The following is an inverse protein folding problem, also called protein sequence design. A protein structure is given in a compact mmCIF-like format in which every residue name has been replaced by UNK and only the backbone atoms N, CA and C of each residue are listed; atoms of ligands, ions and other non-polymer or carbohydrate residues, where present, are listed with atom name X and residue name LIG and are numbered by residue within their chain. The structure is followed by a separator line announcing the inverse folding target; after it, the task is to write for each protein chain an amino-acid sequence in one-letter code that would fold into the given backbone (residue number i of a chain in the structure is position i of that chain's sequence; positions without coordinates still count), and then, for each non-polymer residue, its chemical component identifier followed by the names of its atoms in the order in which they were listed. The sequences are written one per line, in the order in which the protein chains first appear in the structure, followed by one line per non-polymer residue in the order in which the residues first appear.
data_IF_790647367553
#
_entry.id   IF_790647367553
#
_cell.length_a   1.000
_cell.length_b   1.000
_cell.length_c   1.000
_cell.angle_alpha   90.00
_cell.angle_beta   90.00
_cell.angle_gamma   90.00
#
_symmetry.space_group_name_H-M   'P 1'
#
loop_
_entity.id
_entity.type
_entity.pdbx_description
1 polymer ?
#
# COMPACT_ATOMS: atom_id res chain seq x y z
N UNK A 1 -13.99 0.50 -27.61
CA UNK A 1 -12.77 1.15 -28.10
C UNK A 1 -11.66 1.11 -27.34
N UNK A 2 -10.36 0.64 -27.57
CA UNK A 2 -9.28 0.10 -26.51
C UNK A 2 -8.61 1.31 -26.60
N UNK A 3 -8.73 2.03 -25.26
CA UNK A 3 -7.93 3.31 -24.89
C UNK A 3 -7.07 2.42 -24.68
N UNK A 4 -5.82 2.90 -24.78
CA UNK A 4 -4.06 2.60 -24.86
C UNK A 4 -4.06 2.90 -23.12
N UNK A 5 -3.76 2.24 -22.32
CA UNK A 5 -2.95 2.05 -21.11
C UNK A 5 -1.93 3.55 -21.41
N UNK A 6 -2.46 3.97 -19.82
CA UNK A 6 -1.92 5.08 -19.59
C UNK A 6 -0.13 4.99 -19.58
N UNK A 7 1.04 6.18 -20.03
CA UNK A 7 1.83 5.87 -20.23
C UNK A 7 2.65 5.26 -18.55
N UNK A 8 2.40 5.97 -17.63
CA UNK A 8 2.97 5.48 -16.35
C UNK A 8 2.28 3.87 -16.08
N UNK A 9 0.92 3.60 -15.93
CA UNK A 9 1.04 2.00 -16.56
C UNK A 9 1.61 0.97 -17.06
N UNK A 10 1.77 1.73 -18.65
CA UNK A 10 2.79 1.12 -19.40
C UNK A 10 4.35 0.45 -18.82
N UNK A 11 5.00 1.91 -18.15
CA UNK A 11 5.83 1.19 -17.37
C UNK A 11 6.41 0.16 -16.55
N UNK A 12 4.89 0.23 -15.73
CA UNK A 12 4.81 -1.11 -14.51
C UNK A 12 4.29 -2.22 -15.31
N UNK A 13 4.14 -2.45 -16.43
CA UNK A 13 3.71 -3.47 -17.31
C UNK A 13 4.49 -3.72 -17.73
N UNK A 14 5.99 -2.66 -18.61
CA UNK A 14 7.04 -3.67 -19.39
C UNK A 14 7.74 -4.33 -18.28
N UNK A 15 7.49 -3.82 -17.08
CA UNK A 15 8.24 -4.33 -15.94
C UNK A 15 7.74 -5.93 -15.95
N UNK A 16 6.98 -6.04 -15.14
CA UNK A 16 6.15 -6.93 -14.84
C UNK A 16 5.89 -8.20 -16.19
N UNK A 17 5.92 -8.00 -17.36
CA UNK A 17 5.83 -8.94 -18.40
C UNK A 17 7.75 -8.83 -18.99
N UNK A 18 8.47 -8.42 -18.64
CA UNK A 18 10.28 -8.50 -18.71
C UNK A 18 10.16 -9.47 -17.62
N UNK A 19 10.20 -9.61 -16.45
CA UNK A 19 10.29 -10.85 -15.39
C UNK A 19 10.94 -12.05 -16.08
N UNK A 20 9.69 -12.45 -17.00
CA UNK A 20 9.78 -14.18 -17.38
C UNK A 20 9.17 -15.09 -16.72
N UNK A 21 9.17 -16.14 -16.68
CA UNK A 21 7.82 -16.72 -15.94
C UNK A 21 8.41 -17.20 -14.25
N UNK A 22 9.49 -17.06 -14.10
CA UNK A 22 10.27 -17.79 -13.35
C UNK A 22 10.09 -17.32 -12.19
N UNK A 23 9.87 -15.43 -11.93
CA UNK A 23 9.10 -14.83 -10.77
C UNK A 23 9.17 -13.35 -10.90
N UNK A 24 7.99 -13.05 -11.63
CA UNK A 24 7.64 -11.92 -11.31
C UNK A 24 7.50 -11.34 -9.91
N UNK A 25 8.71 -10.07 -10.40
CA UNK A 25 8.51 -9.21 -9.06
C UNK A 25 7.38 -8.81 -9.03
N UNK A 26 6.66 -8.76 -7.34
CA UNK A 26 5.53 -8.40 -7.46
C UNK A 26 5.36 -6.70 -7.41
N UNK A 27 4.57 -6.36 -8.31
CA UNK A 27 4.11 -4.94 -8.65
C UNK A 27 3.95 -4.10 -7.91
N UNK A 28 3.95 -4.41 -6.66
CA UNK A 28 3.31 -3.89 -5.34
C UNK A 28 4.43 -3.78 -4.19
N UNK A 29 5.56 -4.07 -4.28
CA UNK A 29 7.09 -3.89 -3.42
C UNK A 29 7.53 -2.49 -3.52
N UNK A 30 7.12 -1.54 -3.29
CA UNK A 30 7.71 0.12 -3.73
C UNK A 30 9.28 0.03 -3.26
N UNK A 31 10.00 -0.63 -2.13
CA UNK A 31 11.14 -0.86 -2.15
C UNK A 31 11.96 -1.26 -2.95
N UNK A 32 11.62 -2.53 -3.66
CA UNK A 32 12.06 -3.44 -4.67
C UNK A 32 11.96 -2.25 -6.20
N UNK A 33 11.46 -1.04 -6.01
CA UNK A 33 11.34 -0.45 -7.80
C UNK A 33 12.35 0.49 -7.65
N UNK A 34 12.88 0.90 -9.13
CA UNK A 34 13.60 1.93 -9.64
C UNK A 34 12.60 3.38 -9.13
N UNK A 35 12.79 4.66 -8.98
CA UNK A 35 12.89 5.98 -8.79
C UNK A 35 11.00 6.17 -9.56
N UNK A 36 11.72 6.00 -11.06
CA UNK A 36 10.82 6.29 -12.03
C UNK A 36 9.46 5.52 -11.96
N UNK A 37 9.69 3.65 -11.47
CA UNK A 37 8.92 2.90 -11.10
C UNK A 37 7.86 3.19 -9.93
N UNK A 38 8.55 3.92 -9.09
CA UNK A 38 7.98 4.33 -8.00
C UNK A 38 6.92 5.37 -8.11
N UNK A 39 7.21 6.71 -8.58
CA UNK A 39 6.58 7.27 -9.28
C UNK A 39 5.16 7.43 -10.19
N UNK A 40 5.41 6.05 -10.99
CA UNK A 40 4.78 5.76 -12.16
C UNK A 40 3.39 4.89 -11.01
N UNK A 41 4.16 4.31 -10.11
CA UNK A 41 3.12 3.25 -9.37
C UNK A 41 2.08 4.56 -8.55
N UNK A 42 2.72 4.92 -8.00
CA UNK A 42 1.90 6.40 -7.29
C UNK A 42 1.01 6.90 -7.97
N UNK A 43 1.59 6.79 -9.48
CA UNK A 43 0.15 8.33 -10.03
C UNK A 43 -1.08 7.10 -10.15
N UNK A 44 -0.74 6.09 -10.36
CA UNK A 44 -1.91 5.11 -10.87
C UNK A 44 -2.32 4.40 -10.20
N UNK A 45 -1.73 4.18 -8.41
CA UNK A 45 -2.44 4.17 -7.22
C UNK A 45 -3.26 5.33 -6.59
N UNK A 46 -2.96 6.54 -6.97
CA UNK A 46 -3.96 7.75 -7.17
C UNK A 46 -5.04 7.71 -7.84
N UNK A 47 -4.67 7.37 -8.65
CA UNK A 47 -6.17 7.21 -10.21
C UNK A 47 -6.88 6.03 -9.81
N UNK A 48 -6.55 5.23 -9.02
CA UNK A 48 -7.49 3.89 -8.72
C UNK A 48 -8.33 4.50 -7.22
N UNK A 49 -7.40 5.23 -6.27
CA UNK A 49 -8.04 5.65 -5.06
C UNK A 49 -9.26 6.43 -5.13
N UNK A 50 -8.87 7.68 -6.22
CA UNK A 50 -9.62 8.62 -6.68
C UNK A 50 -11.00 8.06 -7.52
N UNK A 51 -11.00 6.78 -7.97
CA UNK A 51 -11.63 6.11 -8.60
C UNK A 51 -12.64 5.51 -7.75
N UNK A 52 -12.47 4.63 -6.80
CA UNK A 52 -12.39 4.08 -5.45
C UNK A 52 -13.62 5.02 -5.07
N UNK A 53 -12.95 6.18 -4.22
CA UNK A 53 -13.43 7.46 -3.52
C UNK A 53 -14.64 7.61 -4.16
N UNK A 54 -14.64 7.92 -4.95
CA UNK A 54 -15.80 8.22 -5.92
C UNK A 54 -17.19 7.24 -6.21
N UNK A 55 -17.07 5.79 -6.27
CA UNK A 55 -17.51 4.75 -7.38
C UNK A 55 -18.27 3.97 -5.84
N UNK A 56 -17.11 3.19 -4.93
CA UNK A 56 -17.02 2.06 -3.64
C UNK A 56 -17.07 2.69 -2.68
N UNK A 57 -16.69 3.98 -2.25
CA UNK A 57 -16.32 4.94 -1.10
C UNK A 57 -18.38 5.13 -0.48
N UNK A 58 -19.27 4.41 -0.26
CA UNK A 58 -20.26 4.85 0.31
C UNK A 58 -20.77 5.42 1.55
N UNK A 59 -19.61 5.61 2.63
CA UNK A 59 -19.55 6.15 4.25
C UNK A 59 -18.37 6.87 4.19
N UNK A 60 -18.08 7.98 5.10
CA UNK A 60 -16.81 8.33 5.34
C UNK A 60 -15.84 6.92 5.87
N UNK A 61 -16.23 6.58 6.52
CA UNK A 61 -15.26 5.37 7.34
C UNK A 61 -14.50 4.56 5.74
N UNK A 62 -15.37 4.53 4.42
CA UNK A 62 -14.55 3.59 3.93
C UNK A 62 -13.28 4.68 2.44
N UNK A 63 -13.64 5.85 3.20
CA UNK A 63 -12.61 7.13 2.45
C UNK A 63 -11.42 6.61 2.56
N UNK A 64 -10.31 6.44 1.54
CA UNK A 64 -9.02 6.53 1.49
C UNK A 64 -8.51 8.00 1.61
N UNK A 65 -8.24 8.57 2.26
CA UNK A 65 -7.30 9.74 2.70
C UNK A 65 -6.42 9.99 1.71
N UNK A 66 -6.26 11.46 1.76
CA UNK A 66 -5.14 12.06 0.92
C UNK A 66 -3.51 11.45 1.97
N UNK A 67 -3.65 11.66 2.82
CA UNK A 67 -2.42 10.54 3.70
C UNK A 67 -2.32 9.37 3.03
N UNK A 68 -2.81 9.06 2.08
CA UNK A 68 -2.72 7.20 2.73
C UNK A 68 -1.09 6.50 2.20
N UNK A 69 -0.03 7.74 1.48
CA UNK A 69 1.20 7.35 1.73
C UNK A 69 1.99 6.90 2.95
N UNK A 70 1.03 7.33 3.99
CA UNK A 70 2.21 8.20 5.60
C UNK A 70 1.42 7.14 6.54
N UNK A 71 0.27 5.72 5.61
CA UNK A 71 0.08 4.53 6.28
C UNK A 71 0.34 3.68 5.40
N UNK A 72 1.23 2.63 6.51
CA UNK A 72 2.43 1.42 5.52
C UNK A 72 1.53 0.54 5.14
N UNK A 73 0.37 0.36 5.96
CA UNK A 73 -0.37 -0.63 5.71
C UNK A 73 -1.41 -0.21 4.45
N UNK A 74 -2.40 0.93 4.68
CA UNK A 74 -3.25 1.49 3.55
C UNK A 74 -2.38 1.53 1.96
N UNK A 75 -1.19 2.17 2.02
CA UNK A 75 -0.44 2.02 0.63
C UNK A 75 0.23 0.93 0.23
N UNK A 76 0.11 -0.54 1.05
CA UNK A 76 0.25 -1.94 0.60
C UNK A 76 -1.18 -2.32 0.05
N UNK A 77 -2.20 -2.48 0.99
CA UNK A 77 -3.36 -2.02 0.49
C UNK A 77 -3.84 -1.47 -1.11
N UNK A 78 -3.98 -0.34 -1.00
CA UNK A 78 -4.10 0.30 -2.48
C UNK A 78 -3.81 -0.14 -3.42
N UNK A 79 -1.90 -0.65 -3.19
CA UNK A 79 -1.28 -0.72 -4.38
C UNK A 79 -1.99 -2.56 -4.81
N UNK A 80 -1.86 -2.98 -3.40
CA UNK A 80 -2.84 -4.59 -3.90
C UNK A 80 -3.53 -4.36 -5.18
N UNK A 81 -4.91 -3.72 -4.50
CA UNK A 81 -6.04 -3.33 -5.01
C UNK A 81 -6.20 -2.67 -6.29
N UNK A 82 -5.30 -1.85 -6.84
CA UNK A 82 -5.08 -1.67 -7.68
C UNK A 82 -4.42 -2.42 -8.92
N UNK A 83 -3.42 -3.25 -8.70
CA UNK A 83 -3.59 -4.07 -9.61
C UNK A 83 -4.33 -5.17 -9.28
N UNK A 84 -5.13 -5.54 -8.85
CA UNK A 84 -6.50 -6.52 -8.30
C UNK A 84 -7.30 -6.01 -9.22
N UNK A 85 -7.61 -4.60 -9.45
CA UNK A 85 -8.75 -3.72 -10.62
C UNK A 85 -8.09 -4.01 -12.03
N UNK A 86 -6.49 -3.61 -12.37
CA UNK A 86 -6.03 -4.28 -13.71
C UNK A 86 -6.35 -5.77 -14.06
N UNK A 87 -6.29 -6.87 -13.33
CA UNK A 87 -6.55 -8.00 -13.41
C UNK A 87 -7.77 -8.78 -13.79
N UNK A 88 -8.22 -7.46 -13.08
CA UNK A 88 -9.90 -7.68 -13.11
C UNK A 88 -10.83 -7.35 -14.29
N UNK A 89 -10.00 -6.18 -14.78
CA UNK A 89 -10.87 -5.64 -15.44
C UNK A 89 -10.42 -5.35 -17.06
N UNK A 90 -8.89 -5.28 -17.20
CA UNK A 90 -8.00 -4.85 -18.08
C UNK A 90 -7.28 -6.00 -19.02
N UNK A 91 -6.70 -6.73 -18.00
CA UNK A 91 -5.59 -7.60 -18.36
C UNK A 91 -6.24 -8.18 -19.50
N UNK A 92 -5.38 -9.09 -20.59
CA UNK A 92 -6.31 -9.81 -21.73
C UNK A 92 -6.85 -11.22 -21.27
N UNK A 93 -6.54 -11.74 -19.89
CA UNK A 93 -6.55 -12.65 -19.30
C UNK A 93 -8.46 -12.41 -18.92
N UNK A 94 -8.96 -11.37 -18.45
CA UNK A 94 -9.28 -10.88 -17.51
C UNK A 94 -10.49 -12.01 -17.74
N UNK A 95 -11.37 -12.51 -16.27
CA UNK A 95 -12.55 -13.70 -17.09
C UNK A 95 -13.62 -12.62 -15.93
N UNK A 96 -15.14 -13.19 -16.30
CA UNK A 96 -16.16 -12.87 -15.61
C UNK A 96 -15.90 -13.09 -13.71
N UNK A 97 -15.59 -14.19 -13.74
CA UNK A 97 -15.21 -15.09 -12.70
C UNK A 97 -14.03 -14.14 -11.50
N UNK A 98 -13.09 -13.41 -12.39
CA UNK A 98 -12.14 -12.93 -11.20
C UNK A 98 -12.66 -11.40 -11.50
N UNK A 99 -13.63 -10.98 -12.25
CA UNK A 99 -14.51 -9.55 -11.72
C UNK A 99 -15.18 -9.78 -10.25
N UNK A 100 -15.75 -10.68 -10.37
CA UNK A 100 -16.75 -11.39 -9.51
C UNK A 100 -15.71 -11.26 -8.10
N UNK A 101 -14.82 -12.04 -8.09
CA UNK A 101 -13.90 -12.42 -6.98
C UNK A 101 -13.65 -11.07 -6.60
N UNK A 102 -12.96 -10.14 -7.17
CA UNK A 102 -12.45 -8.63 -6.77
C UNK A 102 -13.72 -8.19 -6.03
N UNK A 103 -14.82 -7.93 -7.13
CA UNK A 103 -16.08 -6.96 -6.44
C UNK A 103 -16.32 -7.82 -5.07
N UNK A 104 -17.02 -9.00 -4.78
CA UNK A 104 -17.20 -9.48 -3.97
C UNK A 104 -16.95 -9.97 -2.68
N UNK A 105 -15.29 -10.31 -2.97
CA UNK A 105 -14.53 -10.72 -1.69
C UNK A 105 -13.05 -9.54 -1.43
N UNK A 106 -12.52 -9.11 -2.65
CA UNK A 106 -11.26 -8.00 -2.24
C UNK A 106 -11.87 -7.03 -2.00
N UNK A 107 -12.96 -6.58 -2.73
CA UNK A 107 -13.03 -4.96 -2.50
C UNK A 107 -14.15 -4.56 -0.90
N UNK A 108 -15.18 -5.79 -0.75
CA UNK A 108 -15.95 -5.91 0.23
C UNK A 108 -14.67 -5.85 1.41
N UNK A 109 -13.24 -6.55 1.95
CA UNK A 109 -12.47 -6.93 2.70
C UNK A 109 -11.95 -5.55 2.56
N UNK A 110 -11.09 -4.73 1.45
CA UNK A 110 -10.71 -3.47 1.68
C UNK A 110 -11.13 -2.64 2.18
N UNK A 111 -12.86 -2.42 1.66
CA UNK A 111 -13.99 -1.60 2.18
C UNK A 111 -13.47 -1.87 3.93
N UNK A 112 -13.90 -2.72 4.80
CA UNK A 112 -13.68 -2.76 6.21
C UNK A 112 -12.41 -2.74 6.34
N UNK A 113 -11.22 -2.76 5.96
CA UNK A 113 -10.24 -2.26 6.50
C UNK A 113 -9.81 -1.14 6.42
N UNK A 114 -10.29 -0.24 5.33
CA UNK A 114 -10.01 1.07 5.51
C UNK A 114 -9.46 1.68 6.59
N UNK A 115 -10.80 1.96 7.56
CA UNK A 115 -10.32 2.61 9.04
C UNK A 115 -9.48 1.98 9.79
N UNK A 116 -9.68 0.40 9.76
CA UNK A 116 -8.11 0.16 10.83
C UNK A 116 -6.79 0.38 10.65
N UNK A 117 -6.76 1.19 9.47
CA UNK A 117 -5.04 1.36 8.70
C UNK A 117 -4.69 2.80 9.06
N UNK A 118 -6.11 3.91 9.89
CA UNK A 118 -6.21 5.39 10.09
C UNK A 118 -5.41 5.27 11.39
N UNK A 119 -5.80 4.10 12.34
CA UNK A 119 -5.08 4.39 13.53
C UNK A 119 -6.59 4.40 14.60
N UNK A 120 -5.85 5.31 15.65
CA UNK A 120 -6.82 5.46 16.81
C UNK A 120 -8.24 6.77 16.46
N UNK A 121 -7.76 7.70 15.73
CA UNK A 121 -8.40 8.63 15.04
C UNK A 121 -8.78 9.08 13.94
N UNK A 122 -9.59 7.64 13.59
CA UNK A 122 -9.21 7.59 11.80
C UNK A 122 -10.35 9.23 11.30
N UNK A 123 -11.02 9.55 11.96
CA UNK A 123 -12.21 11.04 11.86
C UNK A 123 -10.83 12.05 11.23
N UNK A 124 -9.89 12.20 12.23
CA UNK A 124 -8.54 13.26 12.14
C UNK A 124 -7.64 12.67 11.30
N UNK A 125 -7.46 11.84 11.06
CA UNK A 125 -6.61 11.57 9.85
C UNK A 125 -7.58 11.79 8.50
N UNK A 126 -8.77 11.75 8.38
CA UNK A 126 -8.79 11.70 7.07
C UNK A 126 -9.47 13.88 6.49
N UNK A 127 -9.05 14.52 7.54
CA UNK A 127 -9.31 15.70 7.65
C UNK A 127 -7.73 16.19 7.50
N UNK A 128 -6.89 15.62 7.39
CA UNK A 128 -5.32 15.84 7.25
C UNK A 128 -4.89 16.15 8.63
N UNK A 129 -5.66 15.94 9.77
CA UNK A 129 -4.50 16.27 10.64
C UNK A 129 -4.58 14.81 12.10
N UNK A 130 -2.76 14.97 12.14
CA UNK A 130 -2.16 13.88 12.31
C UNK A 130 -1.77 14.38 13.58
N UNK A 131 -1.65 13.70 14.83
CA UNK A 131 -0.98 14.35 15.66
C UNK A 131 -0.08 13.20 16.08
N UNK A 132 1.26 13.64 16.83
CA UNK A 132 2.57 13.35 16.73
C UNK A 132 3.02 11.82 17.24
N UNK A 133 1.80 11.92 17.85
CA UNK A 133 1.84 10.57 18.43
C UNK A 133 1.07 9.33 17.32
N UNK A 134 0.61 9.70 16.35
CA UNK A 134 -0.65 8.82 15.64
C UNK A 134 0.23 8.03 14.54
N UNK A 135 1.48 7.81 14.89
CA UNK A 135 2.59 6.72 13.75
C UNK A 135 2.80 5.58 15.46
N UNK A 136 2.60 5.91 16.46
CA UNK A 136 2.88 4.84 17.45
C UNK A 136 2.41 3.93 17.13
N UNK A 137 3.56 3.15 16.72
CA UNK A 137 2.63 1.54 16.57
C UNK A 137 2.10 0.74 17.80
N UNK A 138 2.43 -0.65 17.56
CA UNK A 138 1.95 -1.57 18.31
C UNK A 138 2.87 -1.17 19.53
N UNK A 139 3.98 -1.30 19.28
CA UNK A 139 5.49 -1.11 19.71
C UNK A 139 5.46 0.45 21.01
N UNK A 140 4.48 1.56 20.29
CA UNK A 140 4.12 2.08 21.83
C UNK A 140 2.93 2.32 22.96
N UNK A 141 2.37 0.92 22.12
CA UNK A 141 1.37 0.00 23.08
C UNK A 141 2.19 -0.67 24.05
N UNK A 142 3.01 -0.98 23.58
CA UNK A 142 3.99 -1.69 24.25
C UNK A 142 4.54 -1.21 25.40
N UNK A 143 5.17 -0.18 24.65
CA UNK A 143 6.09 0.70 25.77
C UNK A 143 5.40 1.94 26.62
N UNK A 144 3.93 1.77 26.16
CA UNK A 144 2.97 2.55 27.35
C UNK A 144 2.73 1.41 28.39
N UNK A 145 2.58 0.17 28.05
CA UNK A 145 2.35 -1.11 28.88
C UNK A 145 2.75 -1.43 29.54
N UNK A 146 4.70 -0.98 29.42
CA UNK A 146 5.93 -0.71 29.55
C UNK A 146 6.25 -0.05 30.47
N UNK A 147 5.94 1.46 30.82
CA UNK A 147 5.96 2.76 31.75
C UNK A 147 6.70 3.69 31.15
N UNK A 148 7.58 2.94 29.88
CA UNK A 148 8.84 3.53 29.76
C UNK A 148 8.06 4.83 28.37
N UNK A 149 8.41 5.96 28.88
CA UNK A 149 7.71 7.19 28.12
C UNK A 149 9.19 7.90 27.75
N UNK A 150 9.38 6.96 26.60
CA UNK A 150 10.57 7.84 25.98
C UNK A 150 9.78 8.42 24.37
N UNK A 151 9.88 9.88 24.18
CA UNK A 151 9.52 10.63 23.44
C UNK A 151 10.02 9.95 22.30
N UNK A 152 8.78 9.64 21.31
CA UNK A 152 8.88 9.05 20.33
C UNK A 152 9.69 10.22 19.17
N UNK A 153 10.58 10.20 18.97
CA UNK A 153 10.97 11.67 17.92
C UNK A 153 10.08 11.36 16.66
N UNK A 154 9.61 12.68 15.71
CA UNK A 154 9.24 12.78 14.20
C UNK A 154 10.55 12.48 13.81
N UNK A 155 10.10 11.38 12.95
CA UNK A 155 10.88 11.13 11.34
C UNK A 155 9.90 11.73 10.57
N UNK A 156 10.28 12.47 9.28
CA UNK A 156 10.35 12.79 8.27
C UNK A 156 9.71 11.74 7.61
N UNK A 157 8.51 12.34 6.60
CA UNK A 157 7.73 11.77 6.11
C UNK A 157 8.46 10.22 5.02
N UNK A 158 8.32 9.44 5.69
CA UNK A 158 8.87 8.08 5.50
C UNK A 158 8.99 7.96 3.64
N UNK A 159 9.42 8.07 2.96
CA UNK A 159 9.60 7.77 1.40
C UNK A 159 9.10 6.39 1.25
N UNK A 160 7.57 5.99 0.54
CA UNK A 160 7.72 4.77 0.08
C UNK A 160 8.34 4.00 0.26
N UNK A 161 9.62 3.94 -0.74
CA UNK A 161 10.27 3.08 -1.18
C UNK A 161 11.39 2.44 0.26
N UNK A 162 11.28 3.51 1.32
CA UNK A 162 12.04 2.93 2.56
C UNK A 162 10.62 2.58 3.62
N UNK A 163 9.24 1.79 2.94
CA UNK A 163 8.67 0.78 3.25
C UNK A 163 8.93 -0.28 3.40
N UNK A 164 10.39 -0.71 4.08
CA UNK A 164 10.43 -2.67 4.26
C UNK A 164 9.86 -2.87 4.79
N UNK A 165 9.43 -4.26 4.57
CA UNK A 165 8.90 -5.01 5.30
C UNK A 165 9.95 -5.32 6.20
N UNK A 166 9.43 -5.65 7.37
CA UNK A 166 10.35 -6.25 9.06
C UNK A 166 10.98 -7.15 8.97
N UNK A 167 12.07 -7.73 7.34
CA UNK A 167 13.00 -9.13 7.11
C UNK A 167 14.47 -8.31 7.70
N UNK A 168 14.56 -7.13 8.53
CA UNK A 168 15.54 -6.49 8.87
C UNK A 168 16.22 -7.50 9.98
N UNK A 169 15.27 -8.91 10.79
CA UNK A 169 16.16 -9.52 11.73
C UNK A 169 16.32 -10.67 10.68
N UNK A 170 15.76 -10.44 9.93
CA UNK A 170 16.34 -12.42 8.80
C UNK A 170 17.96 -12.13 7.91
N UNK A 171 18.33 -10.56 7.80
CA UNK A 171 19.55 -10.33 7.56
C UNK A 171 20.46 -10.44 8.20
N UNK A 172 20.56 -10.40 9.57
CA UNK A 172 21.37 -10.85 10.05
C UNK A 172 22.44 -11.92 10.07
N UNK A 173 23.96 -11.56 8.95
CA UNK A 173 24.71 -12.49 8.79
C UNK A 173 25.58 -13.24 9.87
N UNK A 174 25.35 -14.50 9.70
CA UNK A 174 26.14 -15.30 11.07
C UNK A 174 27.18 -14.96 11.56
N UNK A 175 27.11 -14.12 12.64
CA UNK A 175 28.62 -13.81 13.40
C UNK A 175 30.20 -15.07 12.77
N UNK A 176 31.07 -14.46 12.34
CA UNK A 176 32.09 -15.49 11.92
C UNK A 176 32.38 -16.51 13.35
N UNK A 177 32.10 -17.42 13.28
CA UNK A 177 32.74 -18.56 14.15
C UNK A 177 33.91 -18.33 14.09
N UNK A 178 34.57 -17.84 15.26
CA UNK A 178 35.84 -17.20 15.65
C UNK A 178 36.42 -19.14 16.12
N UNK A 179 37.49 -19.35 14.71
CA UNK A 179 38.57 -20.55 14.82
C UNK A 179 39.44 -20.37 15.91
#
# INVERSE_FOLDING_TARGET
MNTMPSPDLQILLNEYFAAGEMYPRWPWTWSAMTPDQAAALDTVVERWISTYNKVWAHTEAEIVPACWRQHPGLAIDTTVMTWGYYFAHHDPRATPLVAVQYHHQALVHFRSAVERWLGEEPRKCRTGQHPDSWRAGPESLIDLMSGNTKTVHNEPHMPLRELHFGFDHLAAEPEPEDK
#
